data_IF_042037679858
#
_entry.id   IF_042037679858
#
_cell.length_a   1.000
_cell.length_b   1.000
_cell.length_c   1.000
_cell.angle_alpha   90.00
_cell.angle_beta   90.00
_cell.angle_gamma   90.00
#
_symmetry.space_group_name_H-M   'P 1'
#
loop_
_entity.id
_entity.type
_entity.pdbx_description
1 polymer ?
#
# COMPACT_ATOMS: atom_id res chain seq x y z
N UNK A 1 4.77 16.23 -19.28
CA UNK A 1 5.19 16.26 -20.14
C UNK A 1 6.24 15.16 -21.12
N UNK A 2 6.47 14.58 -20.31
CA UNK A 2 7.60 13.27 -21.03
C UNK A 2 5.97 12.06 -21.92
N UNK A 3 4.61 12.08 -21.32
CA UNK A 3 4.10 11.42 -22.07
C UNK A 3 3.57 11.62 -23.62
N UNK A 4 3.08 13.26 -23.31
CA UNK A 4 2.47 13.66 -25.01
C UNK A 4 3.37 13.15 -25.62
N UNK A 5 4.68 13.66 -25.78
CA UNK A 5 6.15 13.30 -26.03
C UNK A 5 5.99 11.96 -27.35
N UNK A 6 6.22 10.82 -25.99
CA UNK A 6 6.58 9.22 -26.62
C UNK A 6 5.24 9.08 -27.32
N UNK A 7 3.75 9.13 -27.01
CA UNK A 7 2.52 9.56 -27.94
C UNK A 7 2.39 10.03 -29.51
N UNK A 8 2.85 11.15 -29.22
CA UNK A 8 3.38 11.83 -30.55
C UNK A 8 4.55 10.90 -31.40
N UNK A 9 5.81 10.39 -30.81
CA UNK A 9 6.71 9.86 -31.48
C UNK A 9 6.47 8.32 -31.91
N UNK A 10 5.44 7.60 -31.25
CA UNK A 10 4.68 6.27 -31.84
C UNK A 10 3.93 6.29 -32.32
N UNK A 11 3.18 7.90 -32.60
CA UNK A 11 1.46 7.87 -33.79
C UNK A 11 2.65 8.13 -35.03
N UNK A 12 3.38 9.18 -34.81
CA UNK A 12 3.82 9.87 -36.40
C UNK A 12 2.62 10.68 -36.14
N UNK A 13 2.88 10.96 -38.13
CA UNK A 13 1.60 11.92 -38.47
C UNK A 13 0.24 11.40 -38.59
N UNK A 14 0.12 10.35 -38.22
CA UNK A 14 -1.18 9.44 -38.09
C UNK A 14 -2.52 10.47 -37.72
N UNK A 15 -3.49 11.00 -38.46
CA UNK A 15 -4.56 11.83 -37.51
C UNK A 15 -5.28 10.29 -37.29
N UNK A 16 -5.60 10.37 -35.72
CA UNK A 16 -6.54 8.72 -35.34
C UNK A 16 -7.84 9.58 -35.14
N UNK A 17 -8.96 9.10 -34.50
CA UNK A 17 -9.93 9.49 -33.50
C UNK A 17 -9.73 9.84 -32.30
N UNK A 18 -9.88 11.03 -31.59
CA UNK A 18 -9.69 10.68 -30.39
C UNK A 18 -10.61 9.83 -29.48
N UNK A 19 -10.34 8.48 -29.41
CA UNK A 19 -10.70 7.44 -28.78
C UNK A 19 -9.52 6.55 -28.18
N UNK A 20 -9.97 5.84 -26.82
CA UNK A 20 -8.95 4.88 -26.14
C UNK A 20 -9.10 3.83 -26.92
N UNK A 21 -9.57 3.60 -28.08
CA UNK A 21 -9.84 2.11 -29.20
C UNK A 21 -8.54 2.41 -30.09
N UNK A 22 -9.24 3.86 -30.60
CA UNK A 22 -8.52 4.13 -31.82
C UNK A 22 -6.56 4.58 -31.74
N UNK A 23 -6.56 4.94 -30.43
CA UNK A 23 -4.82 5.30 -29.78
C UNK A 23 -4.49 3.81 -29.59
N UNK A 24 -4.96 3.26 -28.81
CA UNK A 24 -4.37 1.80 -28.19
C UNK A 24 -3.99 1.20 -29.40
N UNK A 25 -4.83 0.91 -30.39
CA UNK A 25 -4.61 0.36 -31.68
C UNK A 25 -3.50 0.45 -32.57
N UNK A 26 -3.10 1.57 -32.34
CA UNK A 26 -1.48 2.39 -32.90
C UNK A 26 -0.36 2.25 -32.33
N UNK A 27 -0.62 2.44 -30.97
CA UNK A 27 0.34 1.89 -29.69
C UNK A 27 0.37 0.66 -29.70
N UNK A 28 -0.57 0.17 -29.68
CA UNK A 28 0.14 -1.30 -29.29
C UNK A 28 0.65 -2.03 -30.09
N UNK A 29 0.94 -2.07 -31.52
CA UNK A 29 1.25 -2.71 -32.65
C UNK A 29 3.49 -2.09 -32.23
N UNK A 30 3.35 -0.95 -31.77
CA UNK A 30 4.91 -0.74 -31.37
C UNK A 30 5.70 -0.29 -29.85
N UNK A 31 4.78 -0.81 -29.02
CA UNK A 31 5.15 -0.58 -27.84
C UNK A 31 4.34 -2.10 -26.65
N UNK A 32 3.61 -3.03 -27.42
CA UNK A 32 2.41 -4.18 -25.81
C UNK A 32 3.57 -5.11 -26.36
N UNK A 33 4.68 -4.78 -25.62
CA UNK A 33 5.80 -5.96 -25.29
C UNK A 33 5.18 -7.42 -24.78
N UNK A 34 3.87 -7.15 -23.90
CA UNK A 34 3.45 -8.49 -22.94
C UNK A 34 1.87 -8.12 -22.97
N UNK A 35 1.19 -9.47 -23.45
CA UNK A 35 -0.14 -9.24 -23.29
C UNK A 35 -0.96 -10.64 -22.49
N UNK A 36 -1.54 -10.16 -21.54
CA UNK A 36 -2.20 -10.96 -20.30
C UNK A 36 -3.70 -11.32 -20.83
N UNK A 37 -3.78 -12.33 -21.60
CA UNK A 37 -5.69 -12.58 -21.81
C UNK A 37 -5.86 -14.05 -20.98
N UNK A 38 -7.54 -13.59 -20.40
CA UNK A 38 -8.81 -14.30 -20.66
C UNK A 38 -8.58 -16.19 -21.38
N UNK A 39 -9.50 -16.80 -20.55
CA UNK A 39 -9.45 -17.86 -21.55
C UNK A 39 -10.31 -17.56 -22.68
N UNK A 40 -10.99 -16.35 -22.91
CA UNK A 40 -11.72 -16.03 -24.33
C UNK A 40 -10.78 -15.57 -25.01
N UNK A 41 -9.27 -15.09 -24.84
CA UNK A 41 -8.86 -14.18 -25.62
C UNK A 41 -8.82 -12.57 -25.19
N UNK A 42 -9.08 -12.52 -24.34
CA UNK A 42 -9.63 -11.10 -24.01
C UNK A 42 -8.42 -10.05 -22.88
N UNK A 43 -7.76 -9.66 -23.37
CA UNK A 43 -7.22 -8.37 -22.66
C UNK A 43 -7.31 -8.68 -21.25
N UNK A 44 -6.87 -8.86 -19.84
CA UNK A 44 -7.19 -8.54 -18.90
C UNK A 44 -6.98 -6.93 -18.23
N UNK A 45 -7.93 -6.72 -17.79
CA UNK A 45 -7.68 -5.02 -17.62
C UNK A 45 -6.84 -4.59 -16.35
N UNK A 46 -6.71 -5.45 -15.44
CA UNK A 46 -6.88 -5.45 -13.51
C UNK A 46 -5.35 -6.07 -13.67
N UNK A 47 -4.48 -5.93 -14.09
CA UNK A 47 -2.75 -6.52 -14.19
C UNK A 47 -1.81 -5.47 -14.33
N UNK A 48 -1.31 -5.27 -12.88
CA UNK A 48 -0.46 -4.55 -13.45
C UNK A 48 0.93 -5.45 -13.25
N UNK A 49 1.90 -4.88 -14.13
CA UNK A 49 3.36 -5.88 -14.10
C UNK A 49 4.80 -4.97 -14.61
N UNK A 50 5.75 -5.59 -13.85
CA UNK A 50 6.85 -5.17 -14.04
C UNK A 50 8.05 -6.22 -14.42
N UNK A 51 8.43 -6.11 -15.91
CA UNK A 51 9.23 -6.26 -16.52
C UNK A 51 10.85 -6.11 -16.13
N UNK A 52 11.75 -6.98 -15.42
CA UNK A 52 13.18 -6.58 -15.32
C UNK A 52 14.18 -7.98 -16.44
N UNK A 53 14.74 -6.89 -16.82
CA UNK A 53 16.30 -7.93 -17.43
C UNK A 53 16.80 -7.89 -16.90
N UNK A 54 18.21 -9.14 -16.92
CA UNK A 54 19.06 -9.50 -16.16
C UNK A 54 19.87 -10.03 -16.91
N UNK A 55 21.70 -9.80 -17.25
CA UNK A 55 22.17 -10.20 -18.15
C UNK A 55 21.98 -12.03 -19.36
N UNK A 56 21.27 -12.81 -18.27
CA UNK A 56 20.55 -14.45 -18.97
C UNK A 56 19.30 -14.92 -18.33
N UNK A 57 18.28 -13.64 -18.20
CA UNK A 57 16.91 -13.34 -17.67
C UNK A 57 15.97 -12.77 -17.83
N UNK A 58 15.10 -12.55 -17.74
CA UNK A 58 13.63 -12.05 -18.01
C UNK A 58 13.17 -12.48 -16.67
N UNK A 59 12.48 -11.27 -15.77
CA UNK A 59 11.65 -11.72 -14.64
C UNK A 59 10.21 -10.36 -14.91
N UNK A 60 9.14 -11.11 -15.37
CA UNK A 60 8.16 -10.25 -15.26
C UNK A 60 6.91 -11.11 -14.33
N UNK A 61 6.87 -9.86 -13.26
CA UNK A 61 6.25 -9.75 -12.05
C UNK A 61 4.96 -9.37 -12.83
N UNK A 62 3.40 -9.98 -12.53
CA UNK A 62 2.44 -9.84 -12.85
C UNK A 62 1.39 -10.04 -11.46
N UNK A 63 0.52 -8.69 -11.32
CA UNK A 63 -0.23 -8.62 -9.94
C UNK A 63 -1.77 -8.43 -10.55
N UNK A 64 -2.52 -9.44 -10.19
CA UNK A 64 -4.06 -9.05 -10.44
C UNK A 64 -4.37 -7.59 -9.36
N UNK A 65 -5.16 -6.80 -9.98
CA UNK A 65 -5.44 -5.73 -8.97
C UNK A 65 -7.12 -6.10 -8.78
N UNK A 66 -7.36 -7.04 -9.39
CA UNK A 66 -9.28 -7.05 -9.45
C UNK A 66 -9.11 -8.21 -8.15
N UNK A 67 -10.52 -7.99 -7.62
CA UNK A 67 -11.58 -8.98 -7.01
C UNK A 67 -11.86 -10.33 -7.65
N UNK A 68 -11.14 -10.52 -9.26
CA UNK A 68 -11.72 -11.33 -9.76
C UNK A 68 -10.71 -12.09 -10.02
N UNK A 69 -11.03 -13.82 -9.75
CA UNK A 69 -10.07 -14.70 -10.52
C UNK A 69 -10.01 -15.10 -11.82
N UNK A 70 -8.82 -15.44 -11.93
CA UNK A 70 -8.52 -16.38 -13.88
C UNK A 70 -8.13 -17.47 -13.40
N UNK A 71 -9.09 -18.40 -13.38
CA UNK A 71 -8.00 -19.49 -13.36
C UNK A 71 -7.45 -20.39 -14.63
N UNK A 72 -7.16 -19.79 -16.02
CA UNK A 72 -6.65 -19.81 -16.98
C UNK A 72 -6.28 -18.27 -17.89
N UNK A 73 -5.38 -17.93 -17.56
CA UNK A 73 -4.23 -16.97 -17.86
C UNK A 73 -3.24 -16.84 -19.20
N UNK A 74 -3.31 -16.74 -20.00
CA UNK A 74 -2.26 -16.80 -21.65
C UNK A 74 -1.27 -15.33 -21.36
N UNK A 75 0.25 -15.43 -21.07
CA UNK A 75 0.47 -14.34 -20.92
C UNK A 75 2.06 -14.67 -21.60
N UNK A 76 1.77 -13.71 -22.98
CA UNK A 76 2.30 -13.51 -24.25
C UNK A 76 4.07 -12.80 -23.59
N UNK A 77 5.27 -13.43 -24.25
CA UNK A 77 6.34 -12.85 -23.96
C UNK A 77 7.08 -12.59 -25.08
N UNK A 78 8.20 -11.65 -25.83
CA UNK A 78 8.51 -11.51 -26.73
C UNK A 78 9.72 -11.72 -26.58
N UNK A 79 10.20 -12.79 -25.74
CA UNK A 79 11.66 -13.61 -24.92
C UNK A 79 11.77 -15.17 -25.43
N UNK A 80 12.94 -15.77 -26.03
CA UNK A 80 12.82 -16.78 -26.11
C UNK A 80 13.92 -17.46 -25.01
N UNK A 81 13.80 -18.62 -24.48
CA UNK A 81 14.15 -19.17 -23.26
C UNK A 81 13.13 -20.21 -22.76
N UNK A 82 13.44 -20.80 -21.63
CA UNK A 82 12.57 -21.58 -20.64
C UNK A 82 11.89 -20.81 -19.89
N UNK A 83 10.57 -21.07 -19.92
CA UNK A 83 9.91 -19.87 -18.26
C UNK A 83 10.22 -21.04 -17.44
N UNK A 84 9.80 -20.41 -16.53
CA UNK A 84 10.00 -21.13 -14.88
C UNK A 84 8.56 -19.81 -14.43
N UNK A 85 7.57 -20.46 -13.42
CA UNK A 85 6.85 -19.56 -12.45
C UNK A 85 7.25 -19.96 -11.42
N UNK A 86 7.70 -18.92 -10.49
CA UNK A 86 7.85 -18.04 -9.04
C UNK A 86 6.77 -17.66 -8.18
N UNK A 87 6.43 -18.25 -7.01
CA UNK A 87 5.22 -18.03 -6.31
C UNK A 87 6.05 -16.92 -5.11
N UNK A 88 5.87 -15.86 -5.04
CA UNK A 88 6.24 -14.40 -4.61
C UNK A 88 6.23 -14.75 -3.18
N UNK A 89 5.23 -15.08 -2.84
CA UNK A 89 4.71 -15.57 -1.36
C UNK A 89 5.38 -16.38 -0.27
N UNK A 90 5.53 -17.79 -1.20
CA UNK A 90 6.48 -18.75 -1.15
C UNK A 90 7.95 -18.74 -1.66
N UNK A 91 8.77 -18.01 -2.02
CA UNK A 91 10.04 -18.40 -3.06
C UNK A 91 9.97 -19.73 -3.61
N UNK A 92 9.06 -20.06 -3.67
CA UNK A 92 9.31 -21.46 -4.55
C UNK A 92 9.53 -20.95 -6.12
N UNK A 93 10.09 -21.79 -6.67
CA UNK A 93 10.12 -22.10 -8.08
C UNK A 93 9.81 -23.38 -8.63
N UNK A 94 8.92 -23.67 -9.79
CA UNK A 94 8.19 -24.26 -10.52
C UNK A 94 8.65 -24.32 -12.16
N UNK A 95 8.27 -25.19 -12.50
CA UNK A 95 8.24 -25.46 -14.25
C UNK A 95 7.19 -24.92 -14.58
N UNK A 96 7.12 -23.50 -15.50
CA UNK A 96 5.73 -23.30 -16.34
C UNK A 96 5.39 -24.37 -17.08
N UNK A 97 4.14 -23.89 -17.16
CA UNK A 97 3.57 -24.89 -18.65
C UNK A 97 3.46 -23.31 -19.78
N UNK A 98 4.02 -23.73 -20.54
CA UNK A 98 4.48 -22.57 -21.85
C UNK A 98 4.88 -23.38 -23.11
N UNK A 99 4.40 -22.53 -24.17
CA UNK A 99 4.89 -22.85 -25.12
C UNK A 99 5.32 -22.15 -26.13
N UNK A 100 6.46 -21.97 -26.86
CA UNK A 100 7.64 -21.33 -27.76
C UNK A 100 6.95 -21.37 -29.45
N UNK A 101 7.61 -20.46 -29.86
CA UNK A 101 6.91 -20.00 -31.28
C UNK A 101 7.68 -18.82 -31.80
N UNK A 102 7.62 -18.56 -33.00
CA UNK A 102 8.73 -17.37 -33.58
C UNK A 102 8.31 -16.24 -32.92
N UNK A 103 7.37 -16.05 -32.37
CA UNK A 103 7.16 -14.80 -31.55
C UNK A 103 7.18 -14.40 -30.14
N UNK A 104 7.92 -15.69 -29.95
CA UNK A 104 8.84 -15.54 -28.25
C UNK A 104 7.92 -17.00 -27.23
N UNK A 105 7.18 -16.74 -26.06
CA UNK A 105 6.85 -17.78 -25.25
C UNK A 105 5.55 -17.28 -24.84
N UNK A 106 4.69 -18.43 -24.40
CA UNK A 106 3.32 -18.22 -24.14
C UNK A 106 3.17 -18.91 -22.88
N UNK A 107 3.20 -18.46 -21.93
CA UNK A 107 2.83 -19.31 -20.36
C UNK A 107 1.52 -19.58 -20.28
N UNK A 108 0.89 -20.27 -19.61
CA UNK A 108 -0.49 -20.37 -19.00
C UNK A 108 -0.49 -20.72 -17.58
N UNK A 109 -1.23 -19.88 -16.72
CA UNK A 109 -0.98 -20.07 -15.68
C UNK A 109 -2.10 -19.47 -15.26
N UNK A 110 -2.62 -19.52 -13.81
CA UNK A 110 -3.98 -18.49 -13.50
C UNK A 110 -3.47 -17.41 -12.27
N UNK A 111 -4.49 -16.55 -12.71
CA UNK A 111 -4.57 -15.55 -11.28
C UNK A 111 -5.36 -15.42 -10.36
N UNK A 112 -4.86 -15.90 -8.97
CA UNK A 112 -6.37 -15.44 -7.91
C UNK A 112 -6.50 -13.93 -7.79
N UNK A 113 -7.36 -13.94 -7.28
CA UNK A 113 -8.42 -12.60 -6.41
C UNK A 113 -6.97 -12.18 -5.55
N UNK A 114 -6.18 -10.43 -6.16
CA UNK A 114 -5.42 -9.99 -5.21
C UNK A 114 -3.97 -10.64 -5.49
N UNK A 115 -4.02 -11.80 -6.14
CA UNK A 115 -2.72 -12.91 -6.55
C UNK A 115 -1.99 -12.20 -7.52
N UNK A 116 -0.54 -12.49 -6.93
CA UNK A 116 0.79 -12.22 -7.92
C UNK A 116 1.25 -13.74 -8.06
N UNK A 117 1.94 -13.63 -9.26
CA UNK A 117 2.97 -14.46 -9.99
C UNK A 117 4.06 -14.44 -10.57
N UNK A 118 5.52 -14.94 -10.55
CA UNK A 118 6.67 -14.17 -11.50
C UNK A 118 6.93 -15.18 -12.25
N UNK A 119 6.82 -14.78 -13.64
CA UNK A 119 7.33 -15.42 -14.67
C UNK A 119 9.00 -14.93 -14.60
N UNK A 120 9.47 -16.22 -14.99
CA UNK A 120 11.11 -16.25 -15.18
C UNK A 120 11.27 -17.01 -16.45
N UNK A 121 12.32 -16.00 -17.36
CA UNK A 121 12.88 -16.82 -18.52
C UNK A 121 13.69 -16.65 -19.03
N UNK A 122 14.70 -17.95 -18.57
CA UNK A 122 16.24 -18.29 -18.65
C UNK A 122 16.49 -18.68 -19.80
N UNK A 123 17.61 -18.61 -20.45
CA UNK A 123 18.70 -18.85 -21.82
C UNK A 123 18.23 -20.61 -21.61
N UNK A 124 19.04 -21.01 -20.67
CA UNK A 124 19.16 -22.32 -20.54
C UNK A 124 17.74 -22.89 -19.64
N UNK A 125 17.79 -24.45 -20.09
CA UNK A 125 16.58 -25.06 -19.32
C UNK A 125 17.20 -25.63 -17.49
N UNK A 126 16.15 -25.59 -16.59
CA UNK A 126 16.75 -25.94 -15.61
C UNK A 126 17.02 -27.26 -15.15
N UNK A 127 17.34 -28.40 -14.86
CA UNK A 127 16.79 -29.68 -14.29
C UNK A 127 16.31 -29.59 -13.19
N UNK A 128 15.44 -30.54 -13.21
CA UNK A 128 14.70 -31.64 -11.55
C UNK A 128 13.79 -29.34 -10.84
N UNK A 129 13.49 -28.85 -11.41
CA UNK A 129 12.24 -28.07 -11.12
C UNK A 129 10.95 -29.14 -10.92
N UNK A 130 10.09 -28.82 -9.62
CA UNK A 130 8.88 -29.40 -9.38
C UNK A 130 8.09 -28.76 -10.08
N UNK A 131 6.70 -29.33 -11.14
CA UNK A 131 5.88 -29.13 -11.55
C UNK A 131 4.92 -28.57 -11.09
N UNK A 132 4.37 -27.01 -11.47
CA UNK A 132 3.04 -26.38 -11.23
C UNK A 132 2.06 -27.59 -10.96
N UNK A 133 1.51 -28.27 -9.90
CA UNK A 133 0.41 -28.76 -10.08
C UNK A 133 -0.76 -28.10 -10.09
N UNK A 134 -1.73 -28.76 -11.06
CA UNK A 134 -3.01 -27.98 -11.09
C UNK A 134 -3.48 -28.09 -9.69
N UNK A 135 -4.05 -26.58 -9.10
CA UNK A 135 -5.04 -26.51 -7.98
C UNK A 135 -5.92 -27.49 -8.60
N UNK A 136 -6.21 -28.04 -7.81
CA UNK A 136 -7.46 -29.42 -7.61
C UNK A 136 -8.71 -28.28 -7.37
N UNK A 137 -9.98 -28.63 -8.78
CA UNK A 137 -10.98 -27.38 -7.66
C UNK A 137 -11.54 -28.14 -6.60
N UNK A 138 -11.91 -27.01 -5.95
CA UNK A 138 -11.94 -27.21 -4.60
C UNK A 138 -13.09 -28.12 -4.43
N UNK A 139 -12.64 -29.90 -3.95
CA UNK A 139 -13.28 -30.97 -4.10
C UNK A 139 -14.27 -30.64 -3.15
N UNK A 140 -14.49 -29.95 -1.78
CA UNK A 140 -15.14 -30.36 -0.82
C UNK A 140 -15.12 -29.10 -0.32
N UNK A 141 -16.87 -28.18 -0.02
CA UNK A 141 -16.37 -27.35 0.66
C UNK A 141 -17.36 -27.22 2.03
N UNK A 142 -15.97 -27.09 2.89
CA UNK A 142 -16.31 -27.76 4.00
C UNK A 142 -16.82 -26.53 4.95
N UNK A 143 -18.37 -26.51 5.46
CA UNK A 143 -19.24 -25.36 6.62
C UNK A 143 -18.44 -25.28 7.72
N UNK A 144 -17.68 -24.58 7.94
CA UNK A 144 -17.23 -24.17 9.54
C UNK A 144 -18.33 -24.48 10.46
N UNK A 145 -18.57 -25.60 11.42
CA UNK A 145 -19.44 -26.50 12.24
C UNK A 145 -19.84 -25.13 13.11
N UNK A 146 -19.38 -24.19 14.18
CA UNK A 146 -19.13 -23.40 14.94
C UNK A 146 -19.37 -21.94 14.82
N UNK A 147 -20.30 -21.23 15.05
CA UNK A 147 -20.49 -19.92 14.90
C UNK A 147 -19.47 -18.96 15.73
N UNK A 148 -18.82 -19.49 16.05
CA UNK A 148 -17.01 -18.57 16.49
C UNK A 148 -15.79 -19.83 16.51
N UNK A 149 -15.07 -19.06 16.62
CA UNK A 149 -13.96 -19.94 16.60
C UNK A 149 -12.71 -19.22 17.39
N UNK A 150 -11.71 -19.58 18.79
CA UNK A 150 -10.45 -18.72 19.34
C UNK A 150 -9.54 -18.68 17.98
N UNK A 151 -9.40 -17.43 18.10
CA UNK A 151 -8.11 -16.89 17.33
C UNK A 151 -7.35 -16.86 17.76
N UNK A 152 -5.59 -16.59 17.29
CA UNK A 152 -4.63 -16.10 18.14
C UNK A 152 -4.05 -14.92 17.03
N UNK A 153 -4.22 -13.73 17.07
CA UNK A 153 -3.68 -13.14 16.64
C UNK A 153 -1.79 -12.95 16.50
N UNK A 154 -1.56 -12.54 14.89
CA UNK A 154 -0.11 -12.54 14.74
C UNK A 154 0.50 -11.17 15.08
N UNK A 155 -0.30 -9.81 14.87
CA UNK A 155 0.14 -9.02 15.63
C UNK A 155 -0.84 -8.34 16.62
N UNK A 156 -0.68 -7.32 16.95
CA UNK A 156 -1.57 -6.26 17.60
C UNK A 156 -3.02 -5.62 16.85
N UNK A 157 -4.17 -6.12 17.12
CA UNK A 157 -5.33 -5.20 16.27
C UNK A 157 -5.22 -3.72 16.47
N UNK A 158 -5.31 -2.78 15.57
CA UNK A 158 -5.50 -1.61 14.87
C UNK A 158 -6.59 -0.52 15.18
N UNK A 159 -6.73 0.47 15.50
CA UNK A 159 -7.19 1.55 15.44
C UNK A 159 -6.67 2.23 14.97
N UNK A 160 -6.98 2.62 13.43
CA UNK A 160 -6.46 3.93 12.63
C UNK A 160 -7.07 4.84 13.24
N UNK A 161 -6.23 5.75 13.47
CA UNK A 161 -6.51 7.15 13.99
C UNK A 161 -6.23 8.56 12.66
N UNK A 162 -6.74 8.57 11.95
CA UNK A 162 -6.52 9.19 10.34
C UNK A 162 -7.41 10.75 10.16
N UNK A 163 -8.41 10.94 11.19
CA UNK A 163 -9.09 11.76 10.99
C UNK A 163 -9.56 12.27 12.66
N UNK A 164 -8.47 13.65 12.76
CA UNK A 164 -8.96 14.01 13.91
C UNK A 164 -10.48 15.00 13.94
N UNK A 165 -11.74 14.88 14.91
CA UNK A 165 -12.54 14.88 15.52
C UNK A 165 -12.61 16.59 15.75
N UNK A 166 -11.92 16.78 15.97
CA UNK A 166 -11.60 18.60 16.48
C UNK A 166 -9.85 18.81 16.21
N UNK A 167 -10.03 20.34 15.71
CA UNK A 167 -8.53 20.37 15.43
C UNK A 167 -8.52 21.92 15.89
N UNK A 168 -7.37 22.77 15.70
CA UNK A 168 -7.00 23.78 15.92
C UNK A 168 -5.61 24.02 15.18
N UNK A 169 -5.51 25.14 14.20
CA UNK A 169 -4.43 25.88 13.42
C UNK A 169 -4.23 27.02 13.93
N UNK A 170 -2.91 27.54 14.39
CA UNK A 170 -2.66 28.94 14.70
C UNK A 170 -3.97 29.57 15.38
N UNK A 171 -4.62 28.93 16.42
CA UNK A 171 -5.92 29.48 17.37
C UNK A 171 -6.74 29.02 16.63
N UNK A 172 -6.77 28.95 15.15
CA UNK A 172 -8.38 29.15 14.62
C UNK A 172 -9.20 27.61 14.78
N UNK A 173 -10.26 27.21 15.42
CA UNK A 173 -10.53 26.39 15.91
C UNK A 173 -11.66 25.63 14.97
N UNK A 174 -11.48 24.30 15.01
CA UNK A 174 -12.11 23.57 13.44
C UNK A 174 -12.86 22.54 14.54
N UNK A 175 -13.91 22.36 14.58
CA UNK A 175 -15.24 21.29 15.20
C UNK A 175 -15.97 20.37 14.33
N UNK A 176 -14.77 19.69 13.01
CA UNK A 176 -15.65 18.67 12.09
C UNK A 176 -14.81 17.48 11.85
N UNK A 177 -14.72 16.54 11.79
CA UNK A 177 -13.59 15.16 11.37
C UNK A 177 -13.23 16.20 10.22
N UNK A 178 -11.95 15.81 9.93
CA UNK A 178 -11.33 15.96 8.47
C UNK A 178 -10.11 15.19 8.35
N UNK A 179 -9.58 14.74 7.51
CA UNK A 179 -8.29 13.89 7.01
C UNK A 179 -7.19 14.66 7.15
N UNK A 180 -6.71 13.88 7.86
CA UNK A 180 -5.31 14.15 8.51
C UNK A 180 -4.17 15.05 7.52
N UNK A 181 -4.44 14.46 6.22
CA UNK A 181 -3.37 15.18 5.37
C UNK A 181 -3.70 16.22 4.51
N UNK A 182 -5.10 16.26 4.84
CA UNK A 182 -5.95 17.89 4.18
C UNK A 182 -5.76 19.07 5.62
N UNK A 183 -5.97 18.66 6.71
CA UNK A 183 -5.35 19.10 7.81
C UNK A 183 -3.71 19.74 8.05
N UNK A 184 -2.96 19.27 7.31
CA UNK A 184 -1.49 19.49 6.84
C UNK A 184 -1.58 20.05 5.99
N UNK A 185 -2.23 20.16 5.11
CA UNK A 185 -1.86 21.22 3.88
C UNK A 185 -2.71 22.64 4.54
N UNK A 186 -3.94 22.56 5.48
CA UNK A 186 -4.40 23.64 6.09
C UNK A 186 -3.31 24.20 6.93
N UNK A 187 -2.18 23.69 7.76
CA UNK A 187 -1.69 24.42 8.83
C UNK A 187 -0.14 24.78 7.61
N UNK A 188 -0.18 23.97 6.93
CA UNK A 188 1.25 24.49 5.84
C UNK A 188 0.71 25.59 5.07
N UNK A 189 -0.97 25.81 4.34
CA UNK A 189 -1.10 26.93 4.61
C UNK A 189 -1.01 28.42 5.36
N UNK A 190 -1.22 27.69 6.38
CA UNK A 190 -1.09 28.79 7.70
C UNK A 190 0.22 29.32 8.08
N UNK A 191 1.50 28.63 7.89
CA UNK A 191 2.66 28.87 8.16
C UNK A 191 3.03 29.78 7.03
N UNK A 192 2.45 29.65 5.60
CA UNK A 192 2.99 30.28 4.67
C UNK A 192 3.98 29.46 3.35
N UNK A 193 3.73 27.97 3.81
CA UNK A 193 4.49 27.03 3.07
C UNK A 193 3.33 26.16 2.24
N UNK A 194 4.20 25.90 0.73
CA UNK A 194 3.47 25.17 -0.03
C UNK A 194 3.14 23.72 0.30
N UNK A 195 1.57 23.40 0.13
CA UNK A 195 1.21 22.00 0.51
C UNK A 195 2.47 20.96 0.24
N UNK A 196 2.55 19.56 0.52
CA UNK A 196 3.06 18.87 0.15
C UNK A 196 2.57 17.63 -1.42
N UNK A 197 3.53 17.64 -2.22
CA UNK A 197 3.34 17.03 -3.19
C UNK A 197 4.36 16.69 -4.16
N UNK A 198 4.20 16.16 -5.98
CA UNK A 198 5.28 16.10 -6.68
C UNK A 198 6.03 16.74 -7.08
N UNK A 199 5.98 17.84 -6.92
CA UNK A 199 6.47 19.28 -7.05
C UNK A 199 7.29 19.62 -5.43
N UNK A 200 7.93 18.85 -4.58
CA UNK A 200 7.85 19.56 -3.57
C UNK A 200 9.82 19.14 -3.57
N UNK A 201 10.63 19.68 -3.34
CA UNK A 201 12.09 19.79 -3.04
C UNK A 201 11.89 18.64 -2.32
N UNK A 202 12.98 17.62 -1.77
CA UNK A 202 12.80 16.43 -1.42
C UNK A 202 13.40 16.62 -0.18
N UNK A 203 13.14 16.67 1.60
CA UNK A 203 13.77 17.40 2.29
C UNK A 203 15.52 16.79 2.59
N UNK A 204 15.88 16.21 1.91
CA UNK A 204 17.76 15.95 1.59
C UNK A 204 18.04 16.99 1.18
N UNK A 205 17.35 17.58 -0.27
CA UNK A 205 18.26 18.49 -0.82
C UNK A 205 17.75 20.09 -0.56
N UNK A 206 17.07 19.67 0.87
CA UNK A 206 17.13 21.38 0.92
C UNK A 206 18.20 21.87 1.88
N UNK A 207 18.73 22.55 2.23
CA UNK A 207 19.44 23.76 3.13
C UNK A 207 18.31 24.01 4.66
N UNK A 208 19.31 23.18 5.59
CA UNK A 208 18.00 22.88 6.86
C UNK A 208 18.61 24.41 7.58
N UNK A 209 16.96 25.47 7.50
CA UNK A 209 17.50 26.77 8.21
C UNK A 209 17.22 26.43 9.92
N UNK A 210 18.07 27.04 10.80
CA UNK A 210 18.21 27.50 11.59
C UNK A 210 17.37 27.93 12.65
N UNK A 211 15.96 27.67 13.33
CA UNK A 211 14.93 27.98 13.82
C UNK A 211 14.25 28.03 13.02
N UNK A 212 13.14 27.12 12.57
CA UNK A 212 11.90 27.42 11.61
C UNK A 212 10.78 27.96 11.83
N UNK A 213 10.37 29.27 11.50
CA UNK A 213 9.11 29.16 11.51
C UNK A 213 8.06 28.15 12.43
N UNK A 214 7.31 28.43 12.99
CA UNK A 214 6.54 27.29 13.77
C UNK A 214 5.03 27.68 14.03
N UNK A 215 4.04 27.34 13.51
CA UNK A 215 2.86 27.79 14.25
C UNK A 215 2.22 26.36 15.27
N UNK A 216 1.30 27.01 16.24
CA UNK A 216 0.85 26.16 17.33
C UNK A 216 -0.14 24.89 16.66
N UNK A 217 -0.19 23.43 17.05
CA UNK A 217 -1.01 23.08 15.81
C UNK A 217 -1.99 21.89 16.86
N UNK A 218 -3.28 21.68 17.29
CA UNK A 218 -3.53 20.64 18.13
C UNK A 218 -4.94 19.98 17.32
N UNK A 219 -4.46 18.37 17.71
CA UNK A 219 -5.48 17.51 17.18
C UNK A 219 -6.14 16.76 17.99
N UNK A 220 -7.76 16.30 18.03
CA UNK A 220 -8.28 15.66 18.59
C UNK A 220 -9.01 14.85 18.16
N UNK A 221 -8.59 13.61 18.43
CA UNK A 221 -8.94 11.71 18.32
C UNK A 221 -10.13 11.31 19.13
N UNK A 222 -11.42 11.54 18.99
CA UNK A 222 -12.32 10.75 19.64
C UNK A 222 -12.66 9.01 19.29
N UNK A 223 -12.53 8.06 20.62
CA UNK A 223 -12.70 7.17 20.51
C UNK A 223 -14.04 6.31 21.66
N UNK A 224 -13.85 5.03 21.52
CA UNK A 224 -15.18 4.68 22.56
C UNK A 224 -14.76 3.09 22.05
N UNK A 225 -14.52 3.68 24.37
CA UNK A 225 -14.06 1.94 24.48
C UNK A 225 -15.05 1.29 25.63
N UNK A 226 -15.81 0.44 24.84
CA UNK A 226 -16.83 -0.67 24.99
C UNK A 226 -16.49 -1.27 26.37
N UNK A 227 -15.01 -1.87 26.80
CA UNK A 227 -14.57 -1.97 28.15
C UNK A 227 -12.85 -1.83 28.10
N UNK A 228 -12.21 -1.84 29.02
CA UNK A 228 -10.71 -1.61 28.92
C UNK A 228 -10.24 -2.99 28.34
N UNK A 229 -9.53 -2.62 27.43
CA UNK A 229 -8.41 -4.06 26.76
C UNK A 229 -7.57 -4.13 27.85
N UNK A 230 -7.26 -5.73 28.06
CA UNK A 230 -6.32 -6.14 28.97
C UNK A 230 -5.18 -6.74 28.21
N UNK A 231 -3.89 -6.55 28.99
CA UNK A 231 -2.43 -6.92 28.15
C UNK A 231 -1.96 -5.27 27.60
N UNK A 232 -0.94 -5.16 27.01
CA UNK A 232 -0.04 -4.41 26.52
C UNK A 232 -1.17 -3.66 25.37
N UNK A 233 -1.54 -2.22 25.51
CA UNK A 233 -1.98 -1.20 24.75
C UNK A 233 -0.91 -0.06 24.35
N UNK A 234 -0.24 0.26 22.74
CA UNK A 234 0.64 0.96 22.65
C UNK A 234 -0.10 1.96 21.36
N UNK A 235 0.38 3.62 21.67
CA UNK A 235 -0.20 4.51 20.77
C UNK A 235 1.55 4.30 19.52
N UNK A 236 1.05 3.92 18.57
CA UNK A 236 2.22 4.28 17.57
C UNK A 236 1.79 5.77 16.89
N UNK A 237 2.99 6.62 16.97
CA UNK A 237 3.17 7.57 16.49
C UNK A 237 4.57 7.77 15.24
N UNK A 238 4.71 8.75 14.29
CA UNK A 238 6.14 9.28 13.97
C UNK A 238 6.36 10.19 14.43
N UNK A 239 7.79 9.98 14.85
CA UNK A 239 8.25 10.63 15.73
C UNK A 239 7.90 11.61 16.86
N UNK A 240 7.39 10.85 18.21
CA UNK A 240 6.56 11.08 19.16
C UNK A 240 7.14 11.78 19.88
N UNK A 241 8.53 12.63 19.49
CA UNK A 241 9.40 13.71 20.21
C UNK A 241 8.79 15.26 19.83
N UNK A 242 8.12 15.40 19.11
CA UNK A 242 7.67 16.34 18.16
C UNK A 242 6.09 16.71 19.00
N UNK A 243 5.26 16.07 19.80
CA UNK A 243 4.49 15.81 20.38
C UNK A 243 4.35 15.96 21.73
N UNK A 244 3.68 17.06 22.18
CA UNK A 244 2.77 16.58 23.93
C UNK A 244 1.74 15.91 23.16
N UNK A 245 1.66 14.43 23.95
CA UNK A 245 -0.09 13.92 23.60
C UNK A 245 -0.30 13.74 24.96
N UNK A 246 -1.90 14.15 24.89
CA UNK A 246 -2.94 13.46 26.22
C UNK A 246 -3.52 12.66 25.73
N UNK A 247 -4.17 11.48 26.71
CA UNK A 247 -4.88 10.74 26.29
C UNK A 247 -6.12 11.37 27.67
N UNK A 248 -7.33 11.75 27.34
CA UNK A 248 -7.94 12.18 28.17
C UNK A 248 -7.63 13.63 28.56
N UNK A 249 -7.11 13.74 29.75
CA UNK A 249 -6.37 15.07 30.70
C UNK A 249 -5.07 15.00 30.91
N UNK A 250 -4.62 12.97 31.19
CA UNK A 250 -3.53 13.04 31.73
C UNK A 250 -2.60 12.75 30.34
N UNK A 251 -0.94 13.58 30.53
CA UNK A 251 -0.13 13.61 29.57
C UNK A 251 0.45 11.96 29.61
N UNK A 252 0.30 11.88 28.21
CA UNK A 252 1.27 10.52 28.15
C UNK A 252 2.83 10.56 27.95
N UNK A 253 3.45 10.04 29.12
CA UNK A 253 5.06 10.13 29.12
C UNK A 253 5.44 9.16 27.46
N UNK A 254 6.79 9.67 27.16
CA UNK A 254 6.89 9.61 25.21
C UNK A 254 8.47 8.70 26.09
N UNK A 255 8.93 8.59 26.65
CA UNK A 255 10.12 8.09 27.14
C UNK A 255 10.36 6.62 27.51
N UNK A 256 9.25 6.21 27.62
CA UNK A 256 9.29 4.81 27.74
C UNK A 256 8.70 3.88 26.29
N UNK A 257 9.66 4.51 25.59
CA UNK A 257 9.52 3.73 23.82
C UNK A 257 9.63 2.07 23.47
N UNK A 258 8.45 1.48 23.29
CA UNK A 258 8.81 0.50 23.18
C UNK A 258 9.06 -0.45 21.77
N UNK A 259 10.42 0.09 21.17
CA UNK A 259 10.61 0.26 19.94
C UNK A 259 9.98 0.88 18.37
N UNK A 260 9.67 0.21 17.76
CA UNK A 260 8.74 0.38 16.29
C UNK A 260 7.67 -0.21 16.17
N UNK A 261 6.90 0.49 14.91
CA UNK A 261 5.75 -0.33 14.38
C UNK A 261 5.18 -0.53 12.74
N UNK A 262 6.11 -1.36 11.88
CA UNK A 262 5.75 -1.48 10.72
C UNK A 262 7.17 -0.92 9.73
N UNK A 263 7.02 0.16 10.38
CA UNK A 263 8.51 1.41 9.72
C UNK A 263 9.41 1.61 10.90
N UNK A 264 10.62 1.96 10.95
CA UNK A 264 11.16 2.81 11.69
C UNK A 264 10.87 3.89 12.49
N UNK A 265 10.16 4.83 11.60
CA UNK A 265 10.04 6.07 11.46
C UNK A 265 8.85 6.13 12.65
N UNK A 266 7.76 4.88 13.05
CA UNK A 266 6.54 4.98 13.75
C UNK A 266 7.07 4.33 15.06
N UNK A 267 6.90 5.26 15.62
CA UNK A 267 7.71 4.55 17.37
C UNK A 267 6.31 4.34 18.38
N UNK A 268 6.54 3.13 19.12
CA UNK A 268 5.85 2.84 19.84
C UNK A 268 5.97 3.32 21.58
N UNK A 269 4.53 3.60 21.84
CA UNK A 269 4.70 4.03 23.45
C UNK A 269 3.15 3.66 23.72
N UNK A 270 4.56 2.97 24.91
CA UNK A 270 3.17 2.03 26.12
C UNK A 270 2.14 2.40 26.43
N UNK A 271 0.52 2.73 26.45
CA UNK A 271 -0.21 3.49 26.66
C UNK A 271 -0.50 2.65 28.16
N UNK A 272 -0.72 3.76 29.37
CA UNK A 272 -0.94 2.80 30.69
C UNK A 272 -2.76 2.93 30.31
N UNK A 273 -3.25 1.49 31.11
CA UNK A 273 -4.73 1.42 31.11
C UNK A 273 -5.20 1.97 31.92
N UNK A 274 -4.55 3.06 32.80
CA UNK A 274 -5.43 3.81 33.92
C UNK A 274 -5.48 4.96 33.26
N UNK A 275 -5.25 5.61 31.71
CA UNK A 275 -5.42 6.57 31.24
C UNK A 275 -6.74 6.58 30.53
N UNK A 276 -6.91 5.46 30.64
CA UNK A 276 -8.16 5.09 29.30
C UNK A 276 -9.60 4.72 30.43
N UNK A 277 -10.70 4.99 29.85
CA UNK A 277 -11.45 4.96 30.25
C UNK A 277 -13.26 4.16 30.22
N UNK A 278 -13.83 3.28 30.39
CA UNK A 278 -15.01 3.26 29.79
C UNK A 278 -15.68 4.19 29.22
N UNK A 279 -16.52 3.85 27.93
CA UNK A 279 -17.23 4.69 26.89
C UNK A 279 -16.06 5.28 26.26
N UNK A 280 -16.47 6.95 25.97
CA UNK A 280 -15.81 8.53 25.47
C UNK A 280 -14.24 8.48 25.96
N UNK A 281 -13.57 8.22 24.96
CA UNK A 281 -11.71 8.96 25.64
C UNK A 281 -11.83 9.62 24.14
N UNK A 282 -10.37 10.30 24.45
CA UNK A 282 -9.68 11.26 23.29
C UNK A 282 -8.10 10.93 23.78
N UNK A 283 -7.52 11.23 22.39
CA UNK A 283 -6.31 11.39 22.32
C UNK A 283 -5.90 13.02 21.75
N UNK A 284 -5.13 13.59 22.25
CA UNK A 284 -5.29 15.13 22.02
C UNK A 284 -3.44 14.86 21.83
N UNK A 285 -3.11 15.50 20.57
CA UNK A 285 -1.92 15.67 20.15
C UNK A 285 -1.62 16.99 19.60
N UNK A 286 -0.25 17.51 20.44
CA UNK A 286 -0.10 19.15 20.51
C UNK A 286 1.09 19.01 19.80
N UNK A 287 1.66 19.77 18.55
CA UNK A 287 3.26 20.10 18.02
C UNK A 287 3.12 21.47 17.96
N UNK A 288 4.47 21.97 17.80
CA UNK A 288 4.51 23.50 17.15
C UNK A 288 5.26 22.87 16.16
N UNK A 289 4.27 22.97 15.05
CA UNK A 289 4.36 22.56 13.42
C UNK A 289 5.21 23.46 12.96
N UNK A 290 6.40 22.98 11.83
CA UNK A 290 7.21 23.81 11.16
C UNK A 290 6.96 23.00 9.94
N UNK A 291 7.46 23.65 8.63
CA UNK A 291 7.64 23.41 7.35
C UNK A 291 8.34 22.28 7.08
N UNK A 292 9.13 21.41 8.23
CA UNK A 292 9.66 20.02 8.63
C UNK A 292 9.06 18.87 8.79
N UNK A 293 7.76 19.41 9.26
CA UNK A 293 7.15 18.99 10.09
C UNK A 293 5.63 18.15 9.15
N UNK A 294 5.26 17.15 9.48
CA UNK A 294 3.72 16.25 8.70
C UNK A 294 3.34 15.75 9.70
N UNK A 295 1.90 15.98 9.36
CA UNK A 295 0.75 15.42 10.24
C UNK A 295 0.94 14.02 9.83
N UNK A 296 0.63 12.92 10.12
CA UNK A 296 0.01 11.57 9.58
C UNK A 296 -0.47 10.68 10.32
N UNK A 297 -1.20 9.51 10.44
CA UNK A 297 -1.95 8.76 10.68
C UNK A 297 -1.10 8.17 11.97
N UNK A 298 -2.09 8.49 13.31
CA UNK A 298 -1.91 7.47 14.55
C UNK A 298 -2.21 5.97 14.80
N UNK A 299 -1.82 5.33 15.51
CA UNK A 299 -2.28 4.05 15.83
C UNK A 299 -2.44 3.99 16.60
N UNK A 300 -3.68 3.19 17.44
CA UNK A 300 -3.80 2.84 18.37
C UNK A 300 -3.39 0.75 18.71
N UNK A 301 -2.60 0.10 18.96
CA UNK A 301 -2.14 -0.95 18.98
C UNK A 301 -2.94 -1.94 20.09
N UNK A 302 -3.58 -3.54 20.56
CA UNK A 302 -3.29 -4.00 21.18
C UNK A 302 -4.69 -4.73 20.83
N UNK A 303 -4.64 -5.76 22.21
CA UNK A 303 -5.75 -6.70 22.06
C UNK A 303 -7.12 -7.00 22.40
N UNK A 304 -7.60 -6.01 21.11
CA UNK A 304 -8.96 -5.72 21.06
C UNK A 304 -9.76 -5.94 20.31
N UNK A 305 -10.99 -5.76 19.52
CA UNK A 305 -11.75 -6.19 18.67
C UNK A 305 -12.27 -4.25 17.94
N UNK A 306 -12.40 -3.62 16.52
CA UNK A 306 -12.54 -2.47 16.61
C UNK A 306 -13.88 -2.77 15.75
N UNK A 307 -14.88 -1.94 16.01
CA UNK A 307 -16.20 -1.49 15.36
C UNK A 307 -15.93 -0.23 14.77
N UNK A 308 -16.03 -0.30 13.49
CA UNK A 308 -16.10 1.26 12.46
C UNK A 308 -17.95 1.31 12.62
N UNK A 309 -18.46 1.78 13.34
CA UNK A 309 -19.91 2.63 13.39
C UNK A 309 -19.85 3.63 12.83
#
# INVERSE_FOLDING_TARGET
KGSARLLASLIGDKKIKFSKDAVLKVVSDSTKIISIKDKQGREIKTTNFMLREDESKYYLFVCNTGNKEYNTVSIHLPFTGYAQEWNPLTGKAYQADFKKDAKGITVNTRLYAYGSTIIVVKKNKQKNLPQLKPVGKPSKIIKLKKSSYPIILSEPNVVVLDMPDEYTISGKKYSYPEEILKIDDMARKSLGVAPRGGQMCQPWTRKKVINPKSIPVELIYKFNCDFIPGGLIELAVESPGRYTIFINKDELGIDSKSGWWVDKSIQKIPVNSQLLKKGKNKIIMKINYTEYDGLESIFLLGNFAVNLT
#
